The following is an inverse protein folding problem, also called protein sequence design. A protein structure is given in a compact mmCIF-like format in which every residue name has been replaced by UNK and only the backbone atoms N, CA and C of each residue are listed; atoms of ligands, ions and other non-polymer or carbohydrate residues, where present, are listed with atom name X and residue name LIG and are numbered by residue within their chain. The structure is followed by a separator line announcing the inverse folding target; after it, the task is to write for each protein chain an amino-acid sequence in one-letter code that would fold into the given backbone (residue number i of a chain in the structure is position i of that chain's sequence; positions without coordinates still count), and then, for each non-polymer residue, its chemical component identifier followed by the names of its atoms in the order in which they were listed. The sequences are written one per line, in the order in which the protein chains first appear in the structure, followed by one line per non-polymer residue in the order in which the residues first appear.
data_IF_004906779530
#
_entry.id   IF_004906779530
#
_cell.length_a   1.000
_cell.length_b   1.000
_cell.length_c   1.000
_cell.angle_alpha   90.00
_cell.angle_beta   90.00
_cell.angle_gamma   90.00
#
_symmetry.space_group_name_H-M   'P 1'
#
loop_
_entity.id
_entity.type
_entity.pdbx_description
1 polymer ?
#
# COMPACT_ATOMS: atom_id res chain seq x y z
N UNK A 1 14.28 -34.13 -25.25
CA UNK A 1 13.20 -33.49 -25.59
C UNK A 1 12.26 -33.42 -24.10
N UNK A 2 12.38 -33.26 -22.96
CA UNK A 2 11.29 -32.99 -21.95
C UNK A 2 12.65 -32.89 -21.15
N UNK A 3 13.43 -31.70 -21.29
CA UNK A 3 14.10 -30.59 -20.04
C UNK A 3 12.81 -30.52 -18.67
N UNK A 4 12.01 -29.82 -19.52
CA UNK A 4 10.89 -28.81 -18.49
C UNK A 4 10.31 -29.89 -17.61
N UNK A 5 10.17 -31.21 -17.82
CA UNK A 5 9.55 -32.29 -16.98
C UNK A 5 10.74 -32.54 -15.48
N UNK A 6 12.04 -31.91 -15.64
CA UNK A 6 12.70 -32.31 -14.63
C UNK A 6 13.39 -31.45 -13.82
N UNK A 7 12.44 -30.09 -14.19
CA UNK A 7 13.22 -29.07 -13.07
C UNK A 7 14.38 -27.97 -13.76
N UNK A 8 14.66 -28.69 -14.84
CA UNK A 8 16.12 -28.40 -15.85
C UNK A 8 15.95 -26.93 -16.40
N UNK A 9 15.00 -25.91 -16.03
CA UNK A 9 14.34 -24.67 -16.56
C UNK A 9 15.51 -23.85 -16.61
N UNK A 10 16.38 -23.79 -16.08
CA UNK A 10 17.85 -22.57 -16.20
C UNK A 10 18.96 -22.84 -17.54
N UNK A 11 18.72 -22.71 -18.66
CA UNK A 11 19.29 -23.07 -19.62
C UNK A 11 21.06 -22.53 -19.17
N UNK A 12 21.68 -21.39 -18.24
CA UNK A 12 22.52 -20.99 -17.43
C UNK A 12 22.42 -21.17 -15.90
N UNK A 13 22.96 -21.38 -15.09
CA UNK A 13 22.40 -21.32 -13.66
C UNK A 13 23.86 -20.17 -13.00
N UNK A 14 23.18 -19.21 -12.97
CA UNK A 14 24.08 -18.43 -12.16
C UNK A 14 25.34 -18.81 -11.19
N UNK A 15 27.23 -18.90 -11.03
CA UNK A 15 27.35 -19.36 -10.31
C UNK A 15 27.30 -18.73 -8.84
N UNK A 16 27.30 -17.48 -8.95
CA UNK A 16 27.35 -16.40 -7.76
C UNK A 16 26.32 -15.61 -7.33
N UNK A 17 25.85 -15.25 -6.38
CA UNK A 17 24.99 -14.71 -6.18
C UNK A 17 25.07 -13.48 -7.07
N UNK A 18 26.27 -12.40 -7.50
CA UNK A 18 26.54 -10.97 -8.19
C UNK A 18 25.68 -11.31 -9.69
N UNK A 19 26.20 -12.42 -10.13
CA UNK A 19 25.68 -13.22 -11.27
C UNK A 19 24.19 -13.02 -11.62
N UNK A 20 23.47 -13.50 -10.55
CA UNK A 20 21.91 -14.25 -10.16
C UNK A 20 21.12 -12.53 -10.24
N UNK A 21 22.10 -12.14 -9.22
CA UNK A 21 21.35 -10.54 -9.11
C UNK A 21 21.52 -9.38 -10.15
N UNK A 22 22.37 -9.38 -11.00
CA UNK A 22 22.81 -8.97 -12.14
C UNK A 22 21.54 -9.31 -13.26
N UNK A 23 21.77 -10.80 -13.35
CA UNK A 23 20.24 -11.37 -14.30
C UNK A 23 19.07 -10.90 -13.91
N UNK A 24 18.40 -10.99 -12.47
CA UNK A 24 17.35 -10.14 -12.07
C UNK A 24 17.46 -8.80 -13.08
N UNK A 25 17.92 -8.45 -12.58
CA UNK A 25 17.98 -7.04 -12.94
C UNK A 25 17.61 -6.34 -14.43
N UNK A 26 18.69 -7.53 -15.57
CA UNK A 26 18.89 -7.34 -16.26
C UNK A 26 16.94 -8.10 -16.96
N UNK A 27 16.64 -8.52 -16.36
CA UNK A 27 15.45 -9.18 -16.95
C UNK A 27 14.15 -8.51 -16.84
N UNK A 28 14.32 -7.86 -15.18
CA UNK A 28 13.17 -6.83 -14.94
C UNK A 28 13.55 -5.24 -15.63
N UNK A 29 14.60 -4.88 -16.12
CA UNK A 29 14.19 -3.52 -16.76
C UNK A 29 13.97 -3.66 -18.60
N UNK A 30 14.20 -5.20 -18.60
CA UNK A 30 14.08 -5.82 -20.23
C UNK A 30 13.04 -5.89 -20.21
N UNK A 31 11.85 -6.21 -19.06
CA UNK A 31 10.05 -6.58 -19.11
C UNK A 31 9.74 -4.79 -18.96
N UNK A 32 10.41 -3.90 -18.38
CA UNK A 32 9.69 -2.64 -18.18
C UNK A 32 9.97 -2.25 -19.29
N UNK A 33 10.90 -1.89 -20.23
CA UNK A 33 10.97 -1.70 -21.35
C UNK A 33 10.24 -2.41 -22.37
N UNK A 34 9.89 -3.41 -22.12
CA UNK A 34 8.71 -3.81 -22.95
C UNK A 34 7.54 -3.45 -23.00
N UNK A 35 7.69 -3.36 -21.58
CA UNK A 35 5.81 -3.04 -21.42
C UNK A 35 5.51 -1.44 -21.81
N UNK A 36 7.00 -0.70 -21.72
CA UNK A 36 7.01 0.75 -22.05
C UNK A 36 6.57 0.82 -23.63
N UNK A 37 7.12 -0.31 -24.20
CA UNK A 37 6.78 -0.05 -25.99
C UNK A 37 5.41 -0.23 -25.93
N UNK A 38 5.07 -1.07 -25.19
CA UNK A 38 3.68 -2.03 -25.45
C UNK A 38 1.99 -0.42 -24.83
N UNK A 39 3.01 -0.21 -23.89
CA UNK A 39 1.90 1.22 -24.01
C UNK A 39 2.22 2.68 -24.81
N UNK A 40 3.62 2.63 -25.56
CA UNK A 40 3.37 3.71 -26.33
C UNK A 40 2.48 2.72 -27.48
N UNK A 41 2.52 1.55 -27.87
CA UNK A 41 1.55 1.44 -29.26
C UNK A 41 -0.06 1.45 -28.59
N UNK A 42 -0.43 1.62 -27.69
CA UNK A 42 -1.30 1.83 -27.42
C UNK A 42 -1.85 2.80 -27.57
N UNK A 43 -1.36 3.97 -26.21
CA UNK A 43 -1.30 5.66 -26.43
C UNK A 43 -1.78 5.72 -27.74
N UNK A 44 -0.37 5.45 -28.92
CA UNK A 44 -0.50 5.67 -30.17
C UNK A 44 -1.60 5.63 -30.66
N UNK A 45 -2.50 4.47 -30.64
CA UNK A 45 -3.62 4.09 -31.34
C UNK A 45 -4.72 4.74 -30.97
N UNK A 46 -4.61 5.20 -29.33
CA UNK A 46 -5.84 6.35 -28.66
C UNK A 46 -5.56 7.70 -29.80
N UNK A 47 -4.49 8.23 -30.07
CA UNK A 47 -4.16 9.29 -30.98
C UNK A 47 -4.73 8.99 -32.22
N UNK A 48 -3.87 7.77 -32.94
CA UNK A 48 -4.31 8.01 -34.00
C UNK A 48 -6.04 7.67 -34.63
N UNK A 49 -6.89 7.51 -33.26
CA UNK A 49 -8.19 6.84 -33.36
C UNK A 49 -8.76 8.09 -32.72
N UNK A 50 -8.74 9.17 -32.47
CA UNK A 50 -9.03 10.38 -32.12
C UNK A 50 -10.08 10.10 -30.45
N UNK A 51 -9.22 9.20 -29.88
CA UNK A 51 -10.02 8.75 -28.67
C UNK A 51 -9.39 9.29 -27.43
N UNK A 52 -8.43 9.72 -27.72
CA UNK A 52 -8.07 10.92 -26.14
C UNK A 52 -8.26 11.45 -24.99
N UNK A 53 -9.04 12.98 -26.30
CA UNK A 53 -10.09 13.97 -25.18
C UNK A 53 -11.14 12.75 -24.48
N UNK A 54 -12.04 11.72 -24.82
CA UNK A 54 -12.65 10.68 -24.36
C UNK A 54 -11.98 9.97 -23.42
N UNK A 55 -10.78 9.41 -22.80
CA UNK A 55 -10.25 8.64 -22.37
C UNK A 55 -9.05 9.07 -21.67
N UNK A 56 -9.77 8.45 -20.27
CA UNK A 56 -8.64 8.99 -19.26
C UNK A 56 -7.77 8.02 -19.31
N UNK A 57 -6.10 8.29 -19.28
CA UNK A 57 -5.43 6.76 -18.72
C UNK A 57 -5.03 6.86 -17.56
N UNK A 58 -4.88 5.76 -17.03
CA UNK A 58 -3.94 5.23 -15.88
C UNK A 58 -2.72 4.78 -16.20
N UNK A 59 -1.79 4.67 -15.70
CA UNK A 59 -0.59 4.33 -15.83
C UNK A 59 -0.06 3.98 -14.05
N UNK A 60 -0.31 2.56 -13.82
CA UNK A 60 -0.02 1.86 -12.18
C UNK A 60 0.29 0.81 -12.03
N UNK A 61 1.03 0.42 -10.26
CA UNK A 61 1.37 -1.46 -10.17
C UNK A 61 0.30 -1.28 -9.05
N UNK A 62 0.71 -2.83 -8.96
CA UNK A 62 -0.30 -3.06 -7.65
C UNK A 62 1.08 -3.02 -6.05
N UNK A 63 2.17 -3.16 -6.44
CA UNK A 63 3.45 -3.29 -5.49
C UNK A 63 4.36 -2.93 -6.75
N UNK A 64 5.52 -2.52 -6.36
CA UNK A 64 7.18 -3.01 -6.30
C UNK A 64 7.91 -4.36 -6.76
N UNK A 65 9.04 -4.50 -6.64
CA UNK A 65 9.89 -5.61 -6.61
C UNK A 65 11.25 -5.00 -6.04
N UNK A 66 12.04 -5.64 -4.99
CA UNK A 66 12.97 -5.00 -4.56
C UNK A 66 14.06 -5.33 -5.89
N UNK A 67 14.15 -6.56 -7.14
CA UNK A 67 14.63 -6.45 -8.11
C UNK A 67 16.30 -6.92 -7.67
N UNK A 68 16.19 -7.27 -6.70
CA UNK A 68 17.59 -7.90 -5.64
C UNK A 68 18.64 -6.59 -5.32
N UNK A 69 17.41 -5.50 -5.02
CA UNK A 69 17.95 -4.23 -4.04
C UNK A 69 17.60 -4.84 -2.34
N UNK A 70 18.89 -4.43 -1.70
CA UNK A 70 19.05 -5.16 -0.48
C UNK A 70 18.72 -6.06 0.08
N UNK A 71 19.62 -7.39 -1.08
CA UNK A 71 19.80 -8.77 -1.36
C UNK A 71 18.38 -9.34 -1.31
N UNK A 72 17.50 -8.63 -1.23
CA UNK A 72 16.21 -9.29 -1.43
C UNK A 72 15.65 -9.51 -3.24
N UNK A 73 15.26 -10.45 -3.58
CA UNK A 73 14.61 -10.92 -4.43
C UNK A 73 12.88 -10.91 -4.35
N UNK A 74 11.81 -10.86 -5.44
CA UNK A 74 10.67 -10.33 -5.24
C UNK A 74 10.03 -9.37 -4.59
N UNK A 75 8.83 -9.77 -3.81
CA UNK A 75 8.48 -8.30 -2.60
C UNK A 75 8.72 -8.91 -1.20
N UNK A 76 9.24 -10.42 -0.80
CA UNK A 76 9.20 -11.33 0.85
C UNK A 76 10.67 -11.28 0.71
N UNK A 77 10.89 -11.25 1.98
CA UNK A 77 10.14 -10.99 3.00
C UNK A 77 10.20 -9.29 3.22
N UNK A 78 9.17 -8.92 4.18
CA UNK A 78 9.14 -7.58 4.48
C UNK A 78 8.71 -6.56 3.28
N UNK A 79 7.32 -6.55 3.43
CA UNK A 79 6.46 -5.70 2.46
C UNK A 79 5.96 -3.75 2.52
N UNK A 80 7.12 -3.65 3.21
CA UNK A 80 6.51 -2.27 3.84
C UNK A 80 7.75 -1.13 3.25
N UNK A 81 8.97 -1.56 2.69
CA UNK A 81 9.83 -0.64 2.21
C UNK A 81 9.16 -0.14 0.84
N UNK A 82 9.92 1.51 0.07
CA UNK A 82 9.23 2.23 -0.59
C UNK A 82 9.65 1.51 -2.09
N UNK A 83 10.90 0.46 -2.22
CA UNK A 83 10.74 -0.31 -2.96
C UNK A 83 9.55 -1.24 -3.77
N UNK A 84 8.87 -1.30 -2.43
CA UNK A 84 7.70 -1.98 -2.79
C UNK A 84 6.33 -1.68 -2.74
N UNK A 85 6.12 -0.48 -1.83
CA UNK A 85 5.08 0.51 -1.62
C UNK A 85 4.58 1.47 -2.60
N UNK A 86 5.87 2.05 -2.47
CA UNK A 86 5.57 3.03 -3.72
C UNK A 86 5.87 3.30 -4.52
N UNK A 87 4.66 2.65 -5.46
CA UNK A 87 4.50 2.95 -6.64
C UNK A 87 4.23 3.54 -7.67
N UNK A 88 4.30 3.75 -9.21
CA UNK A 88 4.36 4.50 -9.82
C UNK A 88 2.59 4.84 -10.13
N UNK A 89 2.47 6.12 -10.26
CA UNK A 89 0.71 6.19 -10.67
C UNK A 89 0.51 7.94 -11.21
N UNK A 90 0.40 7.50 -12.18
CA UNK A 90 0.14 8.39 -14.02
C UNK A 90 -1.18 8.85 -14.16
N UNK A 91 -1.66 9.74 -14.11
CA UNK A 91 -3.04 10.03 -14.89
C UNK A 91 -2.83 10.90 -16.08
N UNK A 92 -3.35 10.86 -16.98
CA UNK A 92 -3.35 11.28 -18.04
C UNK A 92 -5.12 11.39 -19.00
N UNK A 93 -5.73 12.98 -18.95
CA UNK A 93 -6.64 12.93 -19.43
C UNK A 93 -6.46 14.37 -20.35
N UNK A 94 -6.41 14.84 -21.58
CA UNK A 94 -5.73 16.00 -22.26
C UNK A 94 -6.91 16.81 -21.96
N UNK A 95 -6.74 18.37 -22.36
CA UNK A 95 -7.50 19.58 -21.97
C UNK A 95 -8.52 19.21 -20.44
N UNK A 96 -8.24 18.51 -20.02
CA UNK A 96 -9.19 18.34 -18.27
C UNK A 96 -8.11 18.05 -17.08
N UNK A 97 -6.70 17.19 -17.43
CA UNK A 97 -5.88 17.52 -16.03
C UNK A 97 -4.74 18.45 -16.64
N UNK A 98 -3.98 18.59 -15.67
CA UNK A 98 -2.83 19.73 -15.71
C UNK A 98 -1.74 18.63 -15.96
N UNK A 99 -1.63 19.08 -17.52
CA UNK A 99 -0.17 18.74 -18.15
C UNK A 99 1.30 19.31 -17.49
N UNK A 100 1.95 17.95 -16.94
CA UNK A 100 3.40 18.17 -16.42
C UNK A 100 3.03 18.31 -14.73
N UNK A 101 2.12 18.47 -14.39
CA UNK A 101 2.04 18.11 -12.97
C UNK A 101 2.72 16.67 -12.09
N UNK A 102 3.36 17.61 -11.02
CA UNK A 102 3.35 15.96 -10.33
C UNK A 102 3.64 16.41 -8.79
N UNK A 103 2.62 15.81 -8.21
CA UNK A 103 2.24 16.36 -6.65
C UNK A 103 3.12 15.32 -5.76
N UNK A 104 3.44 15.99 -4.81
CA UNK A 104 4.38 15.06 -3.39
C UNK A 104 3.14 14.56 -2.57
N UNK A 105 1.98 14.93 -2.59
CA UNK A 105 0.95 14.76 -1.81
C UNK A 105 0.34 13.34 -1.60
N UNK A 106 0.55 12.71 -0.17
CA UNK A 106 0.53 11.26 -0.02
C UNK A 106 -0.84 10.73 -0.76
N UNK A 107 -0.75 9.51 -1.27
CA UNK A 107 -2.06 8.88 -2.59
C UNK A 107 -1.86 7.57 -2.37
N UNK A 108 -2.82 7.16 -2.08
CA UNK A 108 -2.99 5.24 -1.94
C UNK A 108 -3.92 4.34 -3.21
N UNK A 109 -3.13 3.55 -3.71
CA UNK A 109 -4.37 2.91 -5.03
C UNK A 109 -5.90 2.70 -4.52
N UNK A 110 -6.35 2.42 -3.48
CA UNK A 110 -7.41 2.59 -2.97
C UNK A 110 -8.42 3.95 -3.54
N UNK A 111 -7.29 5.15 -3.68
CA UNK A 111 -8.21 6.44 -4.39
C UNK A 111 -8.44 6.45 -5.88
N UNK A 112 -8.09 5.16 -6.08
CA UNK A 112 -8.37 5.66 -7.77
C UNK A 112 -9.57 4.98 -7.86
N UNK A 113 -10.94 4.40 -7.44
CA UNK A 113 -11.78 4.19 -7.66
C UNK A 113 -12.89 5.05 -7.41
N UNK A 114 -12.23 5.91 -5.89
CA UNK A 114 -13.46 6.91 -5.80
C UNK A 114 -13.12 8.28 -6.84
N UNK A 115 -11.82 8.39 -6.77
CA UNK A 115 -11.42 9.72 -7.82
C UNK A 115 -12.29 9.01 -9.14
N UNK A 116 -12.31 7.74 -9.57
CA UNK A 116 -12.87 7.78 -11.12
C UNK A 116 -14.31 7.81 -11.08
N UNK A 117 -15.01 7.60 -9.43
CA UNK A 117 -16.33 7.66 -9.45
C UNK A 117 -16.74 9.20 -9.78
N UNK A 118 -16.06 10.07 -9.23
CA UNK A 118 -16.31 11.76 -9.20
C UNK A 118 -15.69 11.92 -10.67
N UNK A 119 -15.06 11.69 -11.32
CA UNK A 119 -14.54 11.69 -12.78
C UNK A 119 -15.80 11.63 -13.98
N UNK A 120 -16.26 10.48 -13.50
CA UNK A 120 -17.70 9.76 -14.48
C UNK A 120 -18.98 10.38 -13.94
N UNK A 121 -19.06 11.76 -12.43
CA UNK A 121 -20.53 11.68 -12.04
C UNK A 121 -21.05 10.41 -11.76
N UNK A 122 -20.51 9.80 -10.87
CA UNK A 122 -21.53 8.44 -10.50
C UNK A 122 -20.98 8.63 -8.43
N UNK A 123 -22.10 7.94 -7.73
CA UNK A 123 -22.10 7.78 -6.64
C UNK A 123 -20.96 7.21 -6.56
N UNK A 124 -20.13 7.03 -5.14
CA UNK A 124 -18.75 6.73 -4.77
C UNK A 124 -19.68 5.19 -4.16
N UNK A 125 -18.74 4.28 -3.87
CA UNK A 125 -19.17 2.83 -3.18
C UNK A 125 -18.88 3.24 -1.74
N UNK A 126 -20.01 3.28 -1.04
CA UNK A 126 -20.40 3.49 0.53
C UNK A 126 -18.87 2.62 1.53
N UNK A 127 -18.50 1.71 0.61
CA UNK A 127 -17.48 0.26 1.06
C UNK A 127 -16.06 1.06 0.67
N UNK A 128 -15.93 1.99 0.25
CA UNK A 128 -14.30 2.48 -0.47
C UNK A 128 -13.69 3.01 0.91
N UNK A 129 -12.52 2.16 1.30
CA UNK A 129 -11.78 3.53 2.10
C UNK A 129 -10.93 4.91 1.42
N UNK A 130 -11.12 5.00 0.32
CA UNK A 130 -10.35 5.91 -0.65
C UNK A 130 -11.01 6.91 -0.31
N UNK A 131 -10.09 8.38 -0.99
CA UNK A 131 -10.26 9.80 -1.23
C UNK A 131 -10.17 10.19 -2.30
N UNK A 132 -10.80 10.92 -2.70
CA UNK A 132 -10.89 11.83 -4.18
C UNK A 132 -9.83 12.83 -4.48
N UNK A 133 -8.74 12.39 -5.33
CA UNK A 133 -7.92 12.87 -5.81
C UNK A 133 -7.81 13.75 -7.46
N UNK A 134 -8.85 13.90 -7.98
CA UNK A 134 -9.04 14.79 -8.36
C UNK A 134 -8.37 16.49 -8.96
N UNK A 135 -8.55 16.82 -7.54
CA UNK A 135 -8.35 17.83 -7.15
C UNK A 135 -6.80 18.37 -7.51
N UNK A 136 -5.69 17.17 -7.19
CA UNK A 136 -4.11 16.82 -7.77
C UNK A 136 -4.38 16.79 -8.44
N UNK A 137 -5.38 15.90 -9.89
CA UNK A 137 -4.63 16.31 -11.41
C UNK A 137 -5.44 17.20 -11.91
N UNK A 138 -5.73 18.25 -11.16
CA UNK A 138 -6.05 19.59 -11.62
C UNK A 138 -4.77 20.51 -11.29
N UNK A 139 -3.53 20.36 -10.72
CA UNK A 139 -2.73 21.00 -10.43
C UNK A 139 -2.75 21.90 -8.81
N UNK A 140 -3.97 21.08 -8.07
CA UNK A 140 -3.81 21.75 -6.90
C UNK A 140 -3.22 21.04 -5.95
N UNK A 141 -2.65 21.50 -4.66
CA UNK A 141 -1.50 20.91 -4.01
C UNK A 141 -2.42 20.85 -2.14
N UNK A 142 -3.28 20.71 -2.29
CA UNK A 142 -3.91 20.37 -1.14
C UNK A 142 -3.86 19.11 -0.42
N UNK A 143 -3.36 19.00 0.65
CA UNK A 143 -3.14 17.31 1.04
C UNK A 143 -4.49 16.59 1.16
N UNK A 144 -4.10 15.59 1.17
CA UNK A 144 -5.43 14.31 0.94
C UNK A 144 -5.39 13.73 2.34
N UNK A 145 -4.03 13.77 2.81
CA UNK A 145 -4.05 12.81 4.04
C UNK A 145 -2.58 12.91 4.50
N UNK A 146 -2.57 12.77 6.55
CA UNK A 146 -1.20 12.97 7.11
C UNK A 146 -0.74 12.04 6.75
N UNK A 147 -1.65 10.56 6.75
CA UNK A 147 -1.23 9.39 6.81
C UNK A 147 -1.28 8.09 5.75
N UNK A 148 -0.02 7.73 5.10
CA UNK A 148 -0.59 6.63 4.14
C UNK A 148 -0.26 5.09 5.34
N UNK A 149 -1.00 4.06 4.65
CA UNK A 149 -0.98 2.83 5.48
C UNK A 149 -0.99 1.92 4.35
N UNK A 150 0.10 0.77 4.99
CA UNK A 150 -0.15 -0.30 3.85
C UNK A 150 -0.03 -1.54 4.92
N UNK A 151 -1.02 -2.72 4.88
CA UNK A 151 -1.38 -3.89 5.37
C UNK A 151 -0.79 -4.99 4.81
N UNK A 152 -0.24 -5.96 5.52
CA UNK A 152 0.26 -7.12 5.21
C UNK A 152 -0.13 -8.54 6.22
N UNK A 153 -0.11 -9.60 5.79
CA UNK A 153 -0.45 -10.25 6.91
C UNK A 153 0.16 -10.11 8.21
N UNK A 154 1.67 -9.74 8.29
CA UNK A 154 2.65 -10.46 9.01
C UNK A 154 3.21 -8.51 9.41
N UNK A 155 2.71 -7.56 9.10
CA UNK A 155 3.35 -6.36 9.35
C UNK A 155 2.52 -5.08 9.04
N UNK A 156 2.43 -4.04 9.30
CA UNK A 156 1.32 -2.82 9.05
C UNK A 156 2.48 -2.14 9.17
N UNK A 157 2.37 -0.68 8.62
CA UNK A 157 3.20 -0.01 7.90
C UNK A 157 2.79 1.15 7.46
N UNK A 158 2.97 2.56 8.56
CA UNK A 158 2.04 3.73 7.99
C UNK A 158 3.33 4.58 7.39
N UNK A 159 3.18 5.14 6.61
CA UNK A 159 4.26 6.72 6.40
C UNK A 159 3.79 8.10 6.90
N UNK A 160 4.45 8.64 7.22
CA UNK A 160 3.91 10.26 7.97
C UNK A 160 5.14 11.17 8.12
N UNK A 161 4.48 12.60 6.76
CA UNK A 161 5.99 13.59 6.89
C UNK A 161 7.30 12.69 6.02
N UNK A 162 8.57 12.47 6.56
CA UNK A 162 9.91 11.87 6.35
C UNK A 162 9.48 10.17 6.72
N UNK A 163 8.86 10.09 8.00
CA UNK A 163 9.14 8.97 8.38
C UNK A 163 8.32 7.53 8.30
N UNK A 164 8.56 6.68 7.56
CA UNK A 164 8.09 5.27 8.02
C UNK A 164 8.17 4.38 9.22
N UNK A 165 6.84 4.39 9.44
CA UNK A 165 7.18 3.30 10.47
C UNK A 165 6.63 1.64 10.47
N UNK A 166 6.96 0.96 10.54
CA UNK A 166 6.58 -0.92 10.20
C UNK A 166 6.78 -1.36 11.78
N UNK A 167 5.32 -2.01 11.69
CA UNK A 167 4.90 -2.86 13.17
C UNK A 167 4.90 -3.98 13.08
N UNK A 168 5.25 -5.15 14.12
CA UNK A 168 5.33 -6.46 13.20
C UNK A 168 4.13 -6.54 14.54
N UNK A 169 3.92 -7.90 14.28
CA UNK A 169 2.52 -8.84 15.72
C UNK A 169 3.82 -9.37 16.50
N UNK A 170 3.44 -8.92 17.68
CA UNK A 170 4.65 -9.78 19.12
C UNK A 170 4.53 -10.97 18.60
N UNK A 171 3.84 -11.68 18.15
CA UNK A 171 3.32 -13.04 18.61
C UNK A 171 4.83 -13.88 17.06
N UNK A 172 5.36 -12.69 16.34
CA UNK A 172 6.55 -13.12 15.72
C UNK A 172 8.11 -13.47 16.18
N UNK A 173 7.95 -11.94 17.12
CA UNK A 173 9.07 -11.88 18.07
C UNK A 173 8.86 -12.28 19.64
N UNK A 174 8.22 -13.46 20.08
CA UNK A 174 8.10 -13.60 21.52
C UNK A 174 9.44 -13.32 22.71
N UNK A 175 10.45 -13.24 22.32
CA UNK A 175 11.52 -12.84 23.05
C UNK A 175 12.30 -11.74 23.58
N UNK A 176 11.23 -10.92 22.45
CA UNK A 176 11.56 -9.30 22.54
C UNK A 176 10.72 -8.53 23.31
N UNK A 177 10.67 -6.99 23.90
CA UNK A 177 9.42 -6.82 24.01
C UNK A 177 8.59 -5.99 23.13
N UNK A 178 9.21 -6.34 21.81
CA UNK A 178 8.47 -5.68 20.65
C UNK A 178 9.19 -5.84 19.17
N UNK A 179 9.22 -5.64 18.49
CA UNK A 179 10.15 -5.57 17.41
C UNK A 179 9.17 -4.49 16.30
N UNK A 180 10.23 -4.10 15.66
CA UNK A 180 9.43 -3.03 14.64
C UNK A 180 10.75 -2.22 14.15
N UNK A 181 10.32 -1.02 12.73
CA UNK A 181 11.56 -0.28 12.10
C UNK A 181 11.09 1.12 12.06
N UNK A 182 11.91 1.61 12.35
CA UNK A 182 11.65 3.09 11.60
C UNK A 182 12.69 4.18 10.86
N UNK A 183 12.44 4.56 9.93
CA UNK A 183 13.04 4.97 8.88
C UNK A 183 13.28 6.28 8.64
N UNK A 184 14.14 7.54 8.74
CA UNK A 184 13.53 8.66 8.34
C UNK A 184 14.26 8.48 6.30
N UNK A 185 12.70 8.72 5.78
CA UNK A 185 12.90 8.44 4.24
C UNK A 185 13.93 9.57 2.92
N UNK A 186 14.08 10.92 4.01
CA UNK A 186 14.54 12.24 3.40
C UNK A 186 16.18 11.91 3.94
N UNK A 187 15.98 11.53 4.92
CA UNK A 187 17.97 11.18 4.99
C UNK A 187 18.67 9.75 4.90
N UNK A 188 17.74 9.06 4.74
CA UNK A 188 17.93 7.49 4.38
C UNK A 188 16.83 6.71 3.34
N UNK A 189 17.08 7.34 2.09
CA UNK A 189 16.07 7.19 1.04
C UNK A 189 15.62 5.62 0.86
N UNK A 190 16.99 4.96 1.35
CA UNK A 190 17.22 3.75 0.89
C UNK A 190 17.04 2.87 2.28
N UNK A 191 16.43 3.49 2.89
CA UNK A 191 15.81 2.79 4.36
C UNK A 191 16.70 1.67 5.05
N UNK A 192 18.04 1.87 5.27
CA UNK A 192 18.96 0.59 5.78
C UNK A 192 19.33 1.13 7.18
N UNK A 193 19.22 2.09 7.90
CA UNK A 193 19.46 2.25 9.51
C UNK A 193 17.88 2.51 10.14
N UNK A 194 18.06 0.98 10.81
CA UNK A 194 16.54 1.13 11.66
C UNK A 194 16.72 1.99 13.15
N UNK A 195 16.02 3.16 12.98
CA UNK A 195 15.98 4.09 13.85
C UNK A 195 14.57 3.42 15.26
N UNK A 196 14.18 2.57 15.29
CA UNK A 196 12.76 1.80 16.04
C UNK A 196 13.82 1.82 17.73
N UNK A 197 14.81 1.84 17.45
CA UNK A 197 15.49 1.36 18.95
C UNK A 197 16.04 2.36 19.64
N UNK A 198 16.39 3.58 18.49
CA UNK A 198 17.00 4.78 18.92
C UNK A 198 16.75 5.36 20.13
N UNK A 199 17.34 6.05 21.71
CA UNK A 199 16.29 6.45 22.62
C UNK A 199 15.73 7.93 21.86
N UNK A 200 16.09 8.88 20.98
CA UNK A 200 15.67 10.16 20.59
C UNK A 200 14.30 9.61 19.66
N UNK A 201 14.56 8.45 19.54
CA UNK A 201 12.96 8.26 18.45
C UNK A 201 11.39 7.65 19.32
N UNK A 202 11.81 7.35 20.49
CA UNK A 202 10.58 6.66 21.14
C UNK A 202 9.42 7.57 20.92
N UNK A 203 9.82 8.69 21.70
CA UNK A 203 8.39 9.62 21.33
C UNK A 203 7.63 9.64 20.29
N UNK A 204 8.46 9.80 19.15
CA UNK A 204 8.18 9.32 18.02
C UNK A 204 7.45 8.23 17.01
N UNK A 205 7.94 7.10 17.52
CA UNK A 205 7.49 5.97 17.41
C UNK A 205 6.36 5.91 17.73
N UNK A 206 5.93 6.20 19.40
CA UNK A 206 4.57 6.17 20.20
C UNK A 206 3.77 7.10 19.49
N UNK A 207 3.90 7.94 18.72
CA UNK A 207 3.04 9.25 17.89
C UNK A 207 2.72 8.07 16.60
N UNK A 208 3.34 7.77 16.12
CA UNK A 208 3.33 6.66 14.62
C UNK A 208 2.63 5.46 14.98
N UNK A 209 2.65 4.80 15.94
CA UNK A 209 1.60 3.80 16.22
C UNK A 209 0.93 4.43 17.29
N UNK A 210 0.23 5.30 17.45
CA UNK A 210 -1.10 5.86 17.89
C UNK A 210 -1.99 6.22 17.22
N UNK A 211 -1.04 6.97 15.76
CA UNK A 211 -1.70 7.25 13.95
C UNK A 211 -2.42 6.34 13.30
N UNK A 212 -1.74 5.03 13.53
CA UNK A 212 -1.69 3.59 12.67
C UNK A 212 -2.95 2.78 13.73
N UNK A 213 -3.17 3.16 15.43
CA UNK A 213 -3.70 2.39 15.96
C UNK A 213 -5.19 2.87 15.93
N UNK A 214 -5.24 4.95 15.84
CA UNK A 214 -6.19 5.39 15.37
C UNK A 214 -7.02 4.97 14.12
N UNK A 215 -6.05 4.88 13.33
CA UNK A 215 -6.68 4.56 11.59
C UNK A 215 -6.95 2.99 11.71
N UNK A 216 -6.50 1.85 12.32
CA UNK A 216 -6.98 0.46 12.40
C UNK A 216 -8.31 0.39 13.08
N UNK A 217 -8.76 1.29 14.01
CA UNK A 217 -9.96 1.48 14.37
C UNK A 217 -11.03 2.14 14.05
N UNK A 218 -10.70 3.02 13.31
CA UNK A 218 -11.59 4.08 12.46
C UNK A 218 -12.10 3.53 10.67
N UNK A 219 -11.00 3.01 10.25
CA UNK A 219 -10.91 2.71 8.76
C UNK A 219 -12.54 1.82 8.93
N UNK A 220 -13.28 1.09 7.51
CA UNK A 220 -14.17 0.40 7.55
C UNK A 220 -13.36 -0.63 7.03
N UNK A 221 -13.43 -1.57 7.51
CA UNK A 221 -13.83 -3.45 6.92
C UNK A 221 -14.75 -3.74 6.66
N UNK A 222 -15.20 -3.68 5.18
CA UNK A 222 -16.70 -3.91 4.98
C UNK A 222 -16.52 -5.95 5.58
N UNK A 223 -17.67 -6.20 5.77
CA UNK A 223 -17.66 -7.57 5.83
C UNK A 223 -17.26 -8.33 4.39
N UNK A 224 -15.86 -8.88 4.87
CA UNK A 224 -15.52 -9.50 2.99
C UNK A 224 -15.50 -10.76 2.75
N UNK A 225 -15.94 -11.45 4.03
CA UNK A 225 -17.00 -12.78 3.89
C UNK A 225 -18.58 -12.72 4.14
N UNK A 226 -19.29 -13.03 3.52
CA UNK A 226 -20.68 -13.41 3.96
C UNK A 226 -20.38 -13.95 5.33
N UNK A 227 -21.09 -13.63 5.59
CA UNK A 227 -20.96 -14.15 7.45
C UNK A 227 -21.15 -15.59 7.33
N UNK A 228 -20.49 -16.38 7.66
CA UNK A 228 -20.61 -17.67 8.17
C UNK A 228 -21.82 -17.22 9.38
N UNK A 229 -23.17 -17.95 9.32
CA UNK A 229 -23.56 -18.28 10.27
C UNK A 229 -23.43 -18.84 11.26
N UNK A 230 -22.69 -18.03 12.53
CA UNK A 230 -22.36 -18.52 13.38
C UNK A 230 -23.76 -18.08 14.29
N UNK A 231 -24.33 -19.34 14.35
CA UNK A 231 -25.43 -19.26 15.33
C UNK A 231 -24.88 -18.79 16.79
N UNK A 232 -25.25 -18.04 17.04
CA UNK A 232 -24.50 -17.36 18.33
C UNK A 232 -25.85 -17.37 19.38
N UNK A 233 -25.34 -17.61 20.37
CA UNK A 233 -26.73 -18.02 21.99
C UNK A 233 -26.65 -16.05 22.33
N UNK A 234 -27.89 -15.80 22.55
CA UNK A 234 -28.36 -15.06 22.82
C UNK A 234 -27.44 -13.90 24.27
N UNK A 235 -26.87 -14.75 24.94
CA UNK A 235 -25.45 -14.92 25.57
C UNK A 235 -24.28 -13.41 25.16
N UNK A 236 -23.97 -14.18 23.68
CA UNK A 236 -22.97 -13.77 22.64
C UNK A 236 -23.72 -12.13 22.29
N UNK A 237 -24.50 -12.13 21.72
CA UNK A 237 -25.70 -11.15 21.32
C UNK A 237 -25.28 -9.93 22.65
N UNK A 238 -26.03 -10.35 23.35
CA UNK A 238 -25.70 -9.20 25.18
C UNK A 238 -24.00 -8.67 25.55
N UNK A 239 -23.77 -9.82 25.08
CA UNK A 239 -21.82 -9.06 25.48
C UNK A 239 -21.19 -7.92 24.39
N UNK A 240 -22.05 -8.02 23.21
CA UNK A 240 -21.22 -7.40 22.15
C UNK A 240 -22.51 -5.49 22.15
N UNK A 241 -23.40 -5.76 22.70
CA UNK A 241 -24.47 -4.79 22.61
C UNK A 241 -23.44 -3.25 23.17
N UNK A 242 -22.51 -3.12 23.23
CA UNK A 242 -22.00 -2.23 23.89
C UNK A 242 -20.64 -1.74 23.28
N UNK A 243 -20.31 -2.20 21.92
CA UNK A 243 -18.68 -2.10 21.63
C UNK A 243 -18.84 -1.77 20.22
N UNK A 244 -19.93 -2.09 19.05
CA UNK A 244 -19.81 -2.09 17.77
C UNK A 244 -21.23 -1.24 16.84
N UNK A 245 -20.77 -0.43 16.16
CA UNK A 245 -21.56 0.33 15.20
C UNK A 245 -22.08 -0.76 14.12
N UNK A 246 -23.46 -0.84 13.28
CA UNK A 246 -23.84 -2.07 12.73
C UNK A 246 -22.83 -2.50 11.60
N UNK A 247 -21.60 -1.92 11.18
CA UNK A 247 -20.19 -1.99 10.70
C UNK A 247 -19.70 -3.08 11.14
N UNK A 248 -19.72 -3.25 12.56
CA UNK A 248 -18.51 -3.67 13.62
C UNK A 248 -17.77 -2.54 13.99
N UNK A 249 -17.96 -1.41 14.15
CA UNK A 249 -16.93 -0.65 14.76
C UNK A 249 -16.99 -0.14 16.41
N UNK A 250 -16.18 0.04 17.27
CA UNK A 250 -16.13 0.62 18.14
C UNK A 250 -16.21 2.67 17.45
N UNK A 251 -17.36 3.62 17.97
CA UNK A 251 -17.05 4.85 17.65
C UNK A 251 -16.24 5.34 18.32
N UNK A 252 -15.11 6.77 17.70
CA UNK A 252 -13.56 7.29 18.44
C UNK A 252 -14.26 7.82 19.96
N UNK A 253 -15.06 8.46 19.82
CA UNK A 253 -15.50 8.98 20.97
C UNK A 253 -15.89 8.09 22.21
N UNK A 254 -16.51 6.70 22.00
CA UNK A 254 -16.82 5.37 22.79
C UNK A 254 -15.61 5.16 23.43
N UNK A 255 -14.36 5.02 22.58
CA UNK A 255 -13.54 4.37 22.76
C UNK A 255 -12.53 4.62 24.63
N UNK A 256 -12.88 6.02 25.08
CA UNK A 256 -12.30 6.43 26.42
C UNK A 256 -13.30 5.58 27.53
N UNK A 257 -14.51 4.54 27.20
CA UNK A 257 -15.29 3.93 28.36
C UNK A 257 -15.20 2.62 27.95
N UNK A 258 -14.32 1.79 26.81
CA UNK A 258 -14.26 0.39 26.79
C UNK A 258 -13.11 -0.28 28.02
N UNK A 259 -13.77 -1.11 29.17
CA UNK A 259 -13.74 -1.29 30.52
C UNK A 259 -12.33 -2.59 30.05
N UNK A 260 -12.46 -2.91 28.87
CA UNK A 260 -11.73 -4.78 29.01
C UNK A 260 -10.73 -4.64 27.91
N UNK A 261 -9.65 -5.53 28.22
CA UNK A 261 -8.45 -5.79 27.41
C UNK A 261 -9.31 -6.68 26.08
N UNK A 262 -9.41 -5.75 24.53
CA UNK A 262 -9.25 -6.81 23.92
C UNK A 262 -7.59 -6.91 23.08
N UNK A 263 -7.86 -8.41 22.51
CA UNK A 263 -6.60 -9.20 22.21
C UNK A 263 -5.96 -8.00 20.43
N UNK A 264 -5.49 -7.06 20.74
CA UNK A 264 -5.00 -6.81 19.12
C UNK A 264 -3.51 -7.27 18.76
#
# INVERSE_FOLDING_TARGET
MERWRKGDWTLIEPKTFEAGRLRKLHGYLGAVSQVDHAVGQMVGFLERSGLCQNTIVIYTSDHGDYAAEHDIMEKAPGICADAITRIPMIWSWPDHFQSGHASQQLVESVDVSISLCQLADIEPLETSDGKNISHLLQGQEQAVREIAVTEFAWSKSIHKGQYRLVIYPRAMFPETEGFGELYDLDADPWEMNNLYFEPNSIDLVRVMEKDLLEWLVTTTRPATVHGVEIKSSHQTQRRNKYTTNLDGKVHPDQLGHVRTKNYL
#
